data_IF_288193603116
#
_entry.id   IF_288193603116
#
_cell.length_a   1.000
_cell.length_b   1.000
_cell.length_c   1.000
_cell.angle_alpha   90.00
_cell.angle_beta   90.00
_cell.angle_gamma   90.00
#
_symmetry.space_group_name_H-M   'P 1'
#
loop_
_entity.id
_entity.type
_entity.pdbx_description
1 polymer ?
#
# COMPACT_ATOMS: atom_id res chain seq x y z
N UNK A 1 26.93 3.18 -9.54
CA UNK A 1 26.09 4.60 -8.82
C UNK A 1 24.94 4.67 -9.06
N UNK A 2 24.51 3.54 -7.75
CA UNK A 2 23.80 2.93 -7.10
C UNK A 2 23.29 2.86 -5.96
N UNK A 3 23.74 3.81 -5.05
CA UNK A 3 24.16 3.46 -3.36
C UNK A 3 23.30 4.73 -2.65
N UNK A 4 23.08 6.07 -3.43
CA UNK A 4 22.46 6.59 -2.37
C UNK A 4 20.99 6.91 -2.46
N UNK A 5 19.87 5.97 -2.97
CA UNK A 5 18.63 6.09 -2.80
C UNK A 5 17.90 5.41 -1.33
N UNK A 6 18.68 5.27 -0.15
CA UNK A 6 18.06 4.15 0.94
C UNK A 6 18.14 5.47 2.11
N UNK A 7 18.07 6.55 1.68
CA UNK A 7 18.44 7.54 3.28
C UNK A 7 17.19 7.92 3.75
N UNK A 8 15.98 8.27 2.95
CA UNK A 8 14.90 9.07 3.48
C UNK A 8 13.60 7.91 3.12
N UNK A 9 12.60 7.21 4.00
CA UNK A 9 11.78 6.86 3.90
C UNK A 9 11.11 7.49 5.31
N UNK A 10 11.18 8.93 4.99
CA UNK A 10 10.63 9.09 6.93
C UNK A 10 9.35 9.18 6.70
N UNK A 11 8.90 8.87 8.01
CA UNK A 11 7.27 8.41 8.39
C UNK A 11 6.98 10.30 8.39
N UNK A 12 5.58 10.06 7.92
CA UNK A 12 5.26 11.47 8.00
C UNK A 12 5.00 12.40 9.97
N UNK A 13 5.43 11.23 11.18
CA UNK A 13 5.80 11.88 12.14
C UNK A 13 7.22 12.44 12.11
N UNK A 14 8.41 11.15 11.58
CA UNK A 14 9.75 11.72 11.11
C UNK A 14 10.11 13.47 10.35
N UNK A 15 8.81 13.17 9.62
CA UNK A 15 9.24 14.47 8.87
C UNK A 15 8.46 15.91 9.93
N UNK A 16 7.88 15.41 10.22
CA UNK A 16 6.76 16.48 11.40
C UNK A 16 7.88 16.94 12.25
N UNK A 17 8.45 15.86 13.37
CA UNK A 17 9.70 16.13 13.93
C UNK A 17 10.67 17.09 13.18
N UNK A 18 11.12 16.76 12.35
CA UNK A 18 12.31 17.73 11.35
C UNK A 18 11.86 18.88 11.23
N UNK A 19 10.83 19.33 10.95
CA UNK A 19 10.51 20.49 10.68
C UNK A 19 10.16 21.27 11.50
N UNK A 20 10.02 20.50 12.63
CA UNK A 20 9.54 21.79 14.01
C UNK A 20 11.07 21.88 14.65
N UNK A 21 11.89 20.67 14.13
CA UNK A 21 13.45 20.92 15.01
C UNK A 21 14.13 22.23 14.07
N UNK A 22 14.06 22.29 12.52
CA UNK A 22 14.39 23.35 12.02
C UNK A 22 13.90 24.85 11.98
N UNK A 23 13.01 24.37 12.62
CA UNK A 23 12.33 26.11 12.86
C UNK A 23 12.88 26.60 14.00
N UNK A 24 12.90 25.62 15.05
CA UNK A 24 13.59 25.84 16.57
C UNK A 24 15.12 26.30 16.50
N UNK A 25 15.92 25.43 15.62
CA UNK A 25 17.16 26.02 15.24
C UNK A 25 17.56 27.31 14.49
N UNK A 26 16.12 27.68 13.39
CA UNK A 26 16.40 28.80 12.61
C UNK A 26 16.17 30.10 13.58
N UNK A 27 15.50 29.67 14.18
CA UNK A 27 14.75 30.68 15.30
C UNK A 27 16.21 31.22 16.62
N UNK A 28 16.51 30.39 17.25
CA UNK A 28 17.73 30.21 17.80
C UNK A 28 19.33 30.99 17.07
N UNK A 29 19.27 30.77 15.97
CA UNK A 29 20.44 31.58 14.83
C UNK A 29 20.11 32.84 14.97
N UNK A 30 19.00 33.35 14.73
CA UNK A 30 18.14 34.42 14.42
C UNK A 30 18.54 35.09 15.63
N UNK A 31 17.65 34.60 16.99
CA UNK A 31 17.94 35.35 18.00
C UNK A 31 19.63 35.41 18.70
N UNK A 32 20.19 34.50 18.21
CA UNK A 32 22.00 35.40 18.59
C UNK A 32 22.44 36.11 17.48
N UNK A 33 22.36 36.31 16.30
CA UNK A 33 22.71 37.29 15.82
C UNK A 33 21.98 38.47 15.46
N UNK A 34 21.08 38.57 16.30
CA UNK A 34 20.12 39.78 16.66
C UNK A 34 20.79 40.59 17.95
N UNK A 35 20.74 39.54 18.79
CA UNK A 35 21.27 40.12 20.28
C UNK A 35 22.88 40.54 19.53
N UNK A 36 23.82 39.65 19.24
CA UNK A 36 24.79 40.14 18.76
C UNK A 36 25.43 41.41 17.57
N UNK A 37 24.63 41.78 16.98
CA UNK A 37 23.99 43.08 16.36
C UNK A 37 23.56 44.03 17.20
N UNK A 38 22.54 43.59 18.25
CA UNK A 38 22.16 44.85 19.12
C UNK A 38 22.76 45.06 20.06
N UNK A 39 24.17 44.74 20.21
CA UNK A 39 25.00 45.71 21.30
C UNK A 39 24.26 44.57 22.75
N UNK A 40 24.43 43.46 22.46
CA UNK A 40 23.98 42.93 23.83
C UNK A 40 22.68 42.99 24.74
N UNK A 41 21.20 43.26 24.41
CA UNK A 41 20.76 43.50 24.85
C UNK A 41 19.73 41.97 25.63
N UNK A 42 20.82 41.25 26.89
CA UNK A 42 20.36 40.39 27.38
C UNK A 42 19.01 39.89 27.70
N UNK A 43 18.62 41.17 28.27
CA UNK A 43 16.96 41.13 28.74
C UNK A 43 15.94 40.73 28.61
N UNK A 44 16.33 41.21 26.45
CA UNK A 44 15.17 40.73 25.87
C UNK A 44 15.35 39.48 25.40
N UNK A 45 15.99 38.40 25.02
CA UNK A 45 16.71 37.66 24.45
C UNK A 45 15.41 36.51 24.10
N UNK A 46 14.21 36.10 25.35
CA UNK A 46 13.20 35.37 25.41
C UNK A 46 12.26 36.20 24.46
N UNK A 47 12.33 37.67 24.74
CA UNK A 47 11.66 37.98 23.76
C UNK A 47 11.69 38.24 22.52
N UNK A 48 12.79 38.30 22.18
CA UNK A 48 13.46 37.70 20.63
C UNK A 48 13.47 36.67 20.27
N UNK A 49 13.73 35.92 21.13
CA UNK A 49 13.67 34.53 20.35
C UNK A 49 11.90 33.80 20.08
N UNK A 50 10.77 34.54 20.91
CA UNK A 50 9.59 34.18 20.59
C UNK A 50 9.25 34.44 19.55
N UNK A 51 9.41 35.84 19.38
CA UNK A 51 8.89 36.65 17.93
C UNK A 51 9.60 35.77 16.60
N UNK A 52 10.84 35.68 17.30
CA UNK A 52 11.20 34.70 15.83
C UNK A 52 11.27 33.53 14.92
N UNK A 53 10.42 32.80 17.02
CA UNK A 53 9.73 31.48 16.08
C UNK A 53 8.52 31.57 15.98
N UNK A 54 7.33 32.42 16.36
CA UNK A 54 6.74 32.85 15.65
C UNK A 54 6.65 33.47 14.06
N UNK A 55 7.35 34.04 13.92
CA UNK A 55 7.49 34.51 12.22
C UNK A 55 8.01 33.00 11.47
N UNK A 56 9.09 32.32 12.29
CA UNK A 56 9.73 31.04 11.46
C UNK A 56 8.26 30.59 11.53
N UNK A 57 7.12 30.22 12.29
CA UNK A 57 6.46 28.93 12.09
C UNK A 57 5.44 29.82 11.11
N UNK A 58 4.92 31.02 10.95
CA UNK A 58 4.33 31.45 9.84
C UNK A 58 4.92 30.97 8.95
N UNK A 59 5.95 31.61 8.35
CA UNK A 59 7.19 31.51 7.23
C UNK A 59 7.54 30.35 6.93
N UNK A 60 7.95 29.35 7.32
CA UNK A 60 8.03 28.10 7.22
C UNK A 60 7.05 26.94 7.95
N UNK A 61 6.13 26.81 8.40
CA UNK A 61 4.91 26.32 8.75
C UNK A 61 4.03 26.21 7.71
N UNK A 62 3.79 27.31 7.22
CA UNK A 62 2.66 27.16 5.83
C UNK A 62 3.09 26.33 4.81
N UNK A 63 4.74 26.68 4.04
CA UNK A 63 4.90 25.92 3.35
C UNK A 63 5.05 24.23 3.43
N UNK A 64 5.45 24.15 4.44
CA UNK A 64 5.40 22.69 5.15
C UNK A 64 4.26 21.86 4.94
N UNK A 65 2.98 22.83 5.60
CA UNK A 65 2.09 22.41 5.71
C UNK A 65 0.94 22.01 4.55
N UNK A 66 1.25 23.04 3.55
CA UNK A 66 1.08 22.85 1.73
C UNK A 66 1.91 21.34 1.30
N UNK A 67 3.22 21.39 1.31
CA UNK A 67 4.11 20.27 1.00
C UNK A 67 3.49 19.02 1.80
N UNK A 68 3.12 18.95 2.87
CA UNK A 68 2.40 17.65 3.44
C UNK A 68 1.28 17.03 3.06
N UNK A 69 0.25 18.00 2.70
CA UNK A 69 -1.02 18.18 2.57
C UNK A 69 -0.67 17.20 0.41
N UNK A 70 -0.24 18.47 -0.23
CA UNK A 70 0.25 18.03 -1.76
C UNK A 70 0.72 16.68 -1.99
N UNK A 71 1.82 16.09 -0.55
CA UNK A 71 2.03 14.26 -0.89
C UNK A 71 0.72 13.50 -0.02
N UNK A 72 0.28 13.71 0.82
CA UNK A 72 -1.15 13.05 0.98
C UNK A 72 -1.85 12.94 0.22
N UNK A 73 -2.28 14.14 -0.95
CA UNK A 73 -3.29 13.95 -1.84
C UNK A 73 -2.61 13.41 -2.49
N UNK A 74 -1.61 13.21 -2.93
CA UNK A 74 -0.89 12.31 -4.44
C UNK A 74 -0.74 10.85 -3.95
N UNK A 75 -1.04 10.34 -2.83
CA UNK A 75 -1.07 9.56 -2.75
C UNK A 75 -1.96 9.09 -2.04
N UNK A 76 -3.44 10.01 -2.56
CA UNK A 76 -4.41 9.20 -2.16
C UNK A 76 -5.00 9.17 -3.18
N UNK A 77 -4.62 9.87 -4.61
CA UNK A 77 -5.19 9.87 -5.90
C UNK A 77 -4.23 8.67 -6.70
N UNK A 78 -3.11 8.33 -6.14
CA UNK A 78 -3.09 7.23 -6.65
C UNK A 78 -3.49 5.80 -6.45
N UNK A 79 -4.05 5.32 -5.55
CA UNK A 79 -4.94 4.48 -4.56
C UNK A 79 -6.56 4.99 -5.54
N UNK A 80 -6.80 6.31 -5.59
CA UNK A 80 -7.99 6.45 -6.12
C UNK A 80 -8.20 6.03 -7.47
N UNK A 81 -6.81 6.23 -8.68
CA UNK A 81 -6.61 5.97 -9.84
C UNK A 81 -6.77 4.41 -10.30
N UNK A 82 -6.12 3.06 -9.00
CA UNK A 82 -6.58 1.92 -9.06
C UNK A 82 -7.67 1.84 -9.23
N UNK A 83 -8.30 2.43 -8.47
CA UNK A 83 -10.28 1.80 -8.29
C UNK A 83 -11.19 2.66 -9.37
N UNK A 84 -10.84 3.36 -10.12
CA UNK A 84 -11.86 4.32 -11.06
C UNK A 84 -11.22 3.38 -12.34
N UNK A 85 -10.68 2.87 -12.83
CA UNK A 85 -10.66 1.85 -13.92
C UNK A 85 -11.22 1.02 -13.86
N UNK A 86 -11.81 0.14 -12.94
CA UNK A 86 -12.66 -0.83 -12.76
C UNK A 86 -14.22 -0.53 -13.26
N UNK A 87 -14.33 0.65 -13.37
CA UNK A 87 -15.91 1.16 -13.71
C UNK A 87 -15.90 2.17 -15.27
N UNK A 88 -14.70 2.00 -16.31
CA UNK A 88 -14.48 2.61 -17.45
C UNK A 88 -14.80 1.74 -18.22
N UNK A 89 -14.27 -0.05 -18.22
CA UNK A 89 -14.31 -0.94 -19.40
C UNK A 89 -15.93 -1.58 -19.62
N UNK A 90 -16.39 -1.34 -18.53
CA UNK A 90 -18.48 -1.69 -19.25
C UNK A 90 -18.63 -1.00 -19.64
N UNK A 91 -18.45 -0.37 -20.87
CA UNK A 91 -19.54 0.81 -21.60
C UNK A 91 -19.38 0.54 -23.18
N UNK A 92 -18.38 -0.09 -23.45
CA UNK A 92 -18.02 -0.69 -25.38
C UNK A 92 -17.07 -1.91 -25.44
N UNK A 93 -18.60 -2.88 -25.35
CA UNK A 93 -18.39 -3.76 -26.08
C UNK A 93 -19.61 -4.88 -25.83
N UNK A 94 -20.30 -4.94 -26.73
CA UNK A 94 -21.27 -6.32 -26.73
C UNK A 94 -21.24 -7.02 -27.40
N UNK A 95 -20.58 -8.26 -26.49
CA UNK A 95 -20.70 -9.78 -26.50
C UNK A 95 -20.99 -10.28 -25.51
N UNK A 96 -21.90 -11.41 -25.39
CA UNK A 96 -22.58 -12.23 -24.12
C UNK A 96 -21.74 -13.17 -23.79
N UNK A 97 -20.67 -13.02 -22.83
CA UNK A 97 -19.94 -13.74 -21.79
C UNK A 97 -19.64 -12.81 -20.62
N UNK A 98 -19.88 -13.75 -19.83
CA UNK A 98 -20.00 -13.43 -18.39
C UNK A 98 -18.96 -12.19 -17.88
N UNK A 99 -19.39 -11.29 -17.61
CA UNK A 99 -18.16 -10.01 -17.26
C UNK A 99 -17.13 -10.62 -16.45
N UNK A 100 -15.85 -10.68 -17.06
CA UNK A 100 -14.58 -11.17 -17.12
C UNK A 100 -13.66 -9.95 -16.18
N UNK A 101 -13.80 -10.10 -14.68
CA UNK A 101 -13.36 -9.06 -14.15
C UNK A 101 -11.64 -8.98 -14.03
N UNK A 102 -11.16 -7.78 -14.41
CA UNK A 102 -9.79 -7.69 -14.86
C UNK A 102 -9.27 -7.21 -13.94
N UNK A 103 -7.66 -7.09 -13.08
CA UNK A 103 -7.07 -7.42 -12.64
C UNK A 103 -6.23 -5.94 -12.96
N UNK A 104 -6.23 -4.45 -12.68
CA UNK A 104 -5.14 -3.76 -13.50
C UNK A 104 -4.15 -3.18 -12.55
N UNK A 105 -3.13 -3.17 -12.58
CA UNK A 105 -1.88 -3.04 -11.81
C UNK A 105 -1.24 -1.65 -12.53
N UNK A 106 -0.67 -0.41 -11.56
CA UNK A 106 0.13 0.74 -12.42
C UNK A 106 1.24 0.73 -11.25
N UNK A 107 2.21 1.85 -12.06
CA UNK A 107 3.47 1.54 -11.54
C UNK A 107 3.16 3.25 -10.54
N UNK A 108 4.12 3.51 -9.50
CA UNK A 108 4.00 4.87 -8.88
C UNK A 108 4.14 5.66 -9.96
N UNK A 109 4.01 5.54 -10.74
CA UNK A 109 4.10 7.23 -11.81
C UNK A 109 2.64 7.15 -12.56
N UNK A 110 1.73 6.06 -12.13
CA UNK A 110 0.14 5.91 -12.78
C UNK A 110 0.35 5.45 -13.95
N UNK A 111 1.60 4.88 -14.13
CA UNK A 111 1.70 4.09 -15.71
C UNK A 111 0.99 2.40 -15.60
N UNK A 112 0.34 2.25 -16.10
CA UNK A 112 -0.07 0.64 -16.78
C UNK A 112 1.12 -0.35 -16.81
N UNK A 113 1.11 -1.35 -16.13
CA UNK A 113 2.36 -2.01 -16.12
C UNK A 113 1.51 -3.83 -16.33
N UNK A 114 0.65 -4.04 -15.80
CA UNK A 114 -0.31 -5.59 -15.77
C UNK A 114 -2.00 -4.98 -15.69
N UNK A 115 -2.64 -6.02 -17.09
CA UNK A 115 -4.11 -5.73 -16.57
C UNK A 115 -4.03 -7.80 -16.64
N UNK A 116 -4.87 -8.16 -15.90
CA UNK A 116 -4.83 -9.63 -15.80
C UNK A 116 -6.29 -10.26 -15.48
N UNK A 117 -7.23 -11.13 -16.09
CA UNK A 117 -7.92 -11.57 -15.57
C UNK A 117 -8.14 -11.88 -14.33
N UNK A 118 -9.07 -11.90 -13.49
CA UNK A 118 -9.03 -11.87 -12.14
C UNK A 118 -9.03 -13.78 -12.13
N UNK A 119 -9.74 -14.33 -13.12
CA UNK A 119 -9.74 -15.82 -13.26
C UNK A 119 -8.23 -16.54 -13.74
N UNK A 120 -7.34 -15.76 -13.93
CA UNK A 120 -6.17 -16.35 -14.46
C UNK A 120 -5.16 -15.64 -13.33
N UNK A 121 -5.35 -15.09 -12.36
CA UNK A 121 -4.63 -14.93 -11.23
C UNK A 121 -4.65 -15.82 -10.04
N UNK A 122 -3.59 -16.28 -9.85
CA UNK A 122 -3.87 -17.27 -8.19
C UNK A 122 -3.33 -16.21 -7.26
N UNK A 123 -1.94 -15.80 -6.70
CA UNK A 123 -1.88 -14.89 -5.50
C UNK A 123 -0.55 -13.70 -5.83
N UNK A 124 -0.68 -12.83 -5.09
CA UNK A 124 0.61 -12.13 -4.58
C UNK A 124 1.19 -11.87 -3.76
N UNK A 125 2.44 -12.09 -4.16
CA UNK A 125 3.22 -11.86 -3.30
C UNK A 125 4.24 -10.77 -2.91
N UNK A 126 4.52 -10.47 -1.49
CA UNK A 126 5.60 -9.47 -1.28
C UNK A 126 6.70 -9.99 -1.05
N UNK A 127 7.85 -9.21 -1.80
CA UNK A 127 8.94 -8.94 -2.09
C UNK A 127 9.75 -7.77 -1.60
N UNK A 128 10.09 -7.40 -0.18
CA UNK A 128 10.45 -6.06 -0.10
C UNK A 128 9.99 -4.70 -0.05
N UNK A 129 10.37 -4.29 -1.38
CA UNK A 129 9.28 -2.98 -1.85
C UNK A 129 8.52 -3.36 -3.25
N UNK A 130 8.70 -4.68 -3.61
CA UNK A 130 7.97 -4.77 -4.82
C UNK A 130 6.63 -5.93 -4.73
N UNK A 131 5.96 -6.04 -5.17
CA UNK A 131 5.39 -7.59 -5.24
C UNK A 131 5.38 -8.12 -6.55
N UNK A 132 5.34 -9.56 -6.18
CA UNK A 132 4.88 -10.80 -7.68
C UNK A 132 4.05 -11.02 -7.28
N UNK A 133 3.17 -10.84 -9.15
CA UNK A 133 1.64 -11.34 -9.33
C UNK A 133 2.21 -12.57 -10.31
N UNK A 134 1.20 -13.65 -9.34
CA UNK A 134 1.54 -15.07 -10.20
C UNK A 134 0.04 -15.15 -10.80
N UNK A 135 0.12 -15.83 -11.98
CA UNK A 135 -0.61 -15.85 -12.87
C UNK A 135 -0.67 -16.88 -14.00
N UNK A 136 -1.70 -17.03 -14.85
CA UNK A 136 -1.73 -18.12 -15.76
C UNK A 136 -1.67 -16.81 -16.89
N UNK A 137 -0.84 -17.37 -18.11
CA UNK A 137 -1.08 -16.51 -19.54
C UNK A 137 -2.24 -17.57 -20.48
N UNK A 138 -2.80 -16.91 -21.92
CA UNK A 138 -3.35 -16.83 -22.69
C UNK A 138 -2.82 -18.75 -22.83
N UNK A 139 -1.95 -18.94 -22.90
CA UNK A 139 -1.22 -20.30 -23.11
C UNK A 139 -1.75 -21.20 -21.95
N UNK A 140 -1.95 -20.99 -20.78
CA UNK A 140 -1.90 -22.08 -19.26
C UNK A 140 -0.80 -22.20 -18.67
N UNK A 141 0.01 -20.94 -19.09
CA UNK A 141 1.28 -21.42 -18.25
C UNK A 141 1.45 -19.88 -17.26
N UNK A 142 1.90 -20.89 -16.20
CA UNK A 142 2.54 -20.00 -14.74
C UNK A 142 3.05 -18.89 -14.84
N UNK A 143 3.34 -17.82 -15.15
CA UNK A 143 4.35 -16.66 -15.14
C UNK A 143 4.27 -15.35 -13.51
N UNK A 144 5.00 -15.03 -13.61
CA UNK A 144 5.28 -14.26 -12.64
C UNK A 144 5.56 -12.60 -13.22
N UNK A 145 4.89 -11.70 -12.77
CA UNK A 145 5.26 -10.39 -12.76
C UNK A 145 5.20 -9.77 -11.49
N UNK A 146 6.97 -8.46 -11.81
CA UNK A 146 7.16 -7.98 -10.58
C UNK A 146 6.95 -6.69 -10.77
N UNK A 147 5.99 -6.02 -9.62
CA UNK A 147 5.83 -4.47 -9.61
C UNK A 147 6.37 -3.90 -8.59
N UNK A 148 6.68 -2.71 -8.48
CA UNK A 148 7.21 -1.64 -7.23
C UNK A 148 5.88 -1.36 -6.61
N UNK A 149 5.43 -1.93 -6.03
CA UNK A 149 4.04 -1.73 -5.13
C UNK A 149 4.55 -2.23 -3.36
N UNK A 150 3.29 -1.99 -2.85
CA UNK A 150 3.23 -2.25 -1.31
C UNK A 150 2.13 -3.13 -1.40
N UNK A 151 1.83 -4.15 -0.56
CA UNK A 151 1.27 -5.18 -0.53
C UNK A 151 -0.13 -4.35 0.45
N UNK A 152 -0.66 -3.68 1.01
CA UNK A 152 -1.27 -2.92 1.42
C UNK A 152 -1.83 -2.47 0.48
N UNK A 153 -1.38 -1.90 -0.27
CA UNK A 153 -1.93 -0.46 -1.60
C UNK A 153 -2.97 -1.82 -2.22
N UNK A 154 -2.35 -2.64 -2.98
CA UNK A 154 -3.41 -4.21 -3.29
C UNK A 154 -4.14 -4.40 -2.61
N UNK A 155 -3.78 -4.93 -1.55
CA UNK A 155 -5.18 -5.16 -0.17
C UNK A 155 -6.14 -3.78 -0.35
N UNK A 156 -6.17 -2.63 -0.26
CA UNK A 156 -6.85 -1.65 0.03
C UNK A 156 -7.41 -1.15 -1.46
N UNK A 157 -6.85 -1.83 -2.27
CA UNK A 157 -7.58 -1.80 -3.65
C UNK A 157 -8.33 -2.26 -4.33
N UNK A 158 -8.17 -3.78 -4.01
CA UNK A 158 -8.99 -4.78 -4.22
C UNK A 158 -9.99 -4.87 -2.83
N UNK A 159 -10.55 -4.31 -2.47
CA UNK A 159 -11.51 -5.02 -1.12
C UNK A 159 -12.80 -4.97 -1.81
N UNK A 160 -13.35 -6.15 -1.28
CA UNK A 160 -14.62 -6.65 -1.62
C UNK A 160 -14.59 -7.73 -2.93
N UNK A 161 -13.01 -7.65 -3.47
CA UNK A 161 -13.12 -8.83 -4.57
C UNK A 161 -12.63 -9.86 -4.11
N UNK A 162 -12.49 -10.93 -5.06
CA UNK A 162 -11.91 -12.48 -4.58
C UNK A 162 -10.28 -12.45 -4.61
N UNK A 163 -9.66 -11.30 -3.88
CA UNK A 163 -8.41 -11.08 -3.71
C UNK A 163 -8.42 -11.22 -2.55
N UNK A 164 -7.90 -11.83 -1.13
CA UNK A 164 -8.48 -11.66 0.40
C UNK A 164 -6.36 -12.38 0.69
N UNK A 165 -6.56 -11.37 1.76
CA UNK A 165 -5.33 -11.13 2.57
C UNK A 165 -5.03 -12.42 3.51
N UNK A 166 -4.59 -13.27 3.11
CA UNK A 166 -4.44 -14.94 4.01
C UNK A 166 -3.28 -14.49 4.96
N UNK A 167 -1.75 -13.60 4.59
CA UNK A 167 -0.76 -13.60 5.18
C UNK A 167 -0.24 -12.47 5.23
N UNK A 168 0.92 -11.95 6.05
CA UNK A 168 1.82 -10.74 5.87
C UNK A 168 2.45 -10.79 4.28
N UNK A 169 2.63 -11.74 3.98
CA UNK A 169 3.32 -11.65 2.74
C UNK A 169 2.40 -11.98 1.42
N UNK A 170 1.15 -12.61 1.53
CA UNK A 170 0.47 -12.83 0.73
C UNK A 170 -1.19 -12.44 0.60
N UNK A 171 -1.24 -12.31 -0.38
CA UNK A 171 -2.84 -12.25 -0.80
C UNK A 171 -3.13 -13.14 -2.19
N UNK A 172 -4.38 -14.12 -1.81
CA UNK A 172 -4.48 -15.43 -2.29
C UNK A 172 -6.00 -14.92 -3.33
N UNK A 173 -6.47 -14.82 -4.78
CA UNK A 173 -7.60 -15.53 -5.09
C UNK A 173 -8.37 -16.67 -4.62
N UNK A 174 -9.46 -16.20 -3.74
CA UNK A 174 -9.98 -17.34 -3.02
C UNK A 174 -10.42 -18.22 -4.14
N UNK A 175 -11.00 -17.71 -5.29
CA UNK A 175 -11.80 -18.46 -6.78
C UNK A 175 -10.43 -19.44 -7.28
N UNK A 176 -9.67 -19.59 -6.62
CA UNK A 176 -8.39 -20.06 -7.46
C UNK A 176 -7.81 -21.16 -5.66
N UNK A 177 -8.82 -21.22 -4.96
CA UNK A 177 -8.17 -22.21 -3.91
C UNK A 177 -8.82 -23.38 -4.27
N UNK A 178 -8.43 -24.90 -4.03
CA UNK A 178 -8.88 -25.93 -4.46
C UNK A 178 -9.16 -26.50 -3.33
N UNK A 179 -8.08 -26.49 -1.92
CA UNK A 179 -8.17 -26.90 -0.68
C UNK A 179 -8.18 -25.98 0.65
N UNK A 180 -8.52 -26.16 1.51
CA UNK A 180 -7.96 -25.35 2.47
C UNK A 180 -7.84 -26.19 3.58
N UNK A 181 -6.80 -26.79 4.34
CA UNK A 181 -6.42 -27.50 5.29
C UNK A 181 -6.57 -26.90 6.52
N UNK A 182 -6.47 -27.64 7.55
CA UNK A 182 -6.13 -26.98 8.99
C UNK A 182 -5.09 -28.18 9.24
N UNK A 183 -4.11 -27.51 9.73
CA UNK A 183 -2.47 -28.33 9.96
C UNK A 183 -1.94 -27.98 11.48
N UNK A 184 -1.51 -28.41 12.47
CA UNK A 184 -0.94 -28.02 14.06
C UNK A 184 -0.65 -26.68 13.69
N UNK A 185 -0.07 -25.92 12.76
CA UNK A 185 0.56 -24.48 12.59
C UNK A 185 -0.69 -23.68 12.24
N UNK A 186 -1.75 -23.93 12.11
CA UNK A 186 -3.03 -23.08 11.39
C UNK A 186 -3.10 -23.82 10.18
N UNK A 187 -4.27 -22.89 9.59
CA UNK A 187 -4.61 -23.29 7.87
C UNK A 187 -3.66 -22.85 7.23
N UNK A 188 -4.16 -23.93 5.75
CA UNK A 188 -3.07 -24.04 4.44
C UNK A 188 -3.84 -23.77 3.47
N UNK A 189 -3.54 -23.16 2.51
CA UNK A 189 -4.20 -22.51 0.85
C UNK A 189 -4.16 -23.73 0.09
N UNK A 190 -4.43 -24.55 -0.68
CA UNK A 190 -3.88 -25.18 -1.75
C UNK A 190 -4.44 -24.31 -2.89
N UNK A 191 -3.62 -24.14 -3.83
CA UNK A 191 -4.17 -23.65 -5.31
C UNK A 191 -4.24 -24.63 -6.18
N UNK A 192 -3.91 -25.85 -6.22
CA UNK A 192 -4.53 -26.81 -7.23
C UNK A 192 -3.19 -26.63 -8.56
N UNK A 193 -2.06 -26.40 -8.14
CA UNK A 193 -1.18 -26.09 -9.35
C UNK A 193 0.17 -27.08 -8.42
N UNK A 194 0.86 -27.84 -8.91
CA UNK A 194 1.77 -28.21 -8.57
C UNK A 194 3.15 -27.45 -8.18
N UNK A 195 3.12 -26.16 -9.44
CA UNK A 195 4.02 -24.98 -9.67
C UNK A 195 4.35 -24.06 -8.24
N UNK A 196 2.95 -24.19 -7.75
CA UNK A 196 2.83 -22.79 -6.59
C UNK A 196 2.73 -23.77 -5.15
N UNK A 197 3.75 -23.42 -4.06
CA UNK A 197 3.55 -23.57 -2.88
C UNK A 197 2.25 -23.69 -2.12
N UNK A 198 2.14 -24.69 -1.22
CA UNK A 198 0.47 -24.45 -0.43
C UNK A 198 0.96 -22.85 0.57
N UNK A 199 -0.17 -22.17 0.60
CA UNK A 199 0.51 -21.04 1.25
C UNK A 199 -0.65 -20.98 2.45
N UNK A 200 0.39 -20.44 3.75
CA UNK A 200 0.25 -20.51 5.37
C UNK A 200 -0.88 -19.33 5.68
N UNK A 201 -1.64 -20.02 6.02
CA UNK A 201 -2.80 -18.33 6.89
C UNK A 201 -2.33 -18.34 8.01
N UNK A 202 -1.89 -16.99 8.01
CA UNK A 202 -1.87 -16.68 10.04
C UNK A 202 -2.97 -16.43 10.78
N UNK A 203 -2.67 -16.66 11.92
CA UNK A 203 -3.85 -16.28 13.02
C UNK A 203 -4.90 -14.68 12.93
N UNK A 204 -4.26 -13.76 12.42
CA UNK A 204 -4.56 -12.62 12.15
C UNK A 204 -5.88 -12.64 11.06
N UNK A 205 -5.33 -13.12 10.03
CA UNK A 205 -6.28 -13.12 8.79
C UNK A 205 -6.91 -14.59 8.60
N UNK A 206 -7.05 -15.78 9.42
CA UNK A 206 -8.10 -16.44 10.06
C UNK A 206 -9.23 -16.43 9.66
N UNK A 207 -10.23 -15.59 10.14
CA UNK A 207 -11.52 -15.48 10.29
C UNK A 207 -11.79 -14.91 9.23
N UNK A 208 -10.95 -13.92 8.76
CA UNK A 208 -11.66 -13.53 7.29
C UNK A 208 -12.15 -14.46 5.82
N UNK A 209 -10.42 -15.33 6.45
CA UNK A 209 -10.24 -16.24 4.98
C UNK A 209 -11.82 -17.28 5.38
N UNK A 210 -11.98 -17.84 6.45
CA UNK A 210 -13.11 -18.68 6.56
C UNK A 210 -14.35 -18.23 6.28
N UNK A 211 -14.27 -17.03 6.55
CA UNK A 211 -16.11 -16.43 6.40
C UNK A 211 -16.41 -16.43 4.50
N UNK A 212 -15.01 -16.41 3.76
CA UNK A 212 -15.65 -17.02 2.21
C UNK A 212 -15.61 -18.24 1.83
N UNK A 213 -15.28 -19.31 3.13
CA UNK A 213 -15.92 -20.70 2.75
C UNK A 213 -17.07 -21.44 3.35
N UNK A 214 -17.57 -20.43 4.12
CA UNK A 214 -19.08 -19.98 4.87
C UNK A 214 -19.93 -19.99 4.14
N UNK A 215 -19.86 -18.90 3.50
CA UNK A 215 -20.92 -18.20 2.96
C UNK A 215 -21.26 -18.83 1.62
N UNK A 216 -20.26 -19.38 0.93
CA UNK A 216 -20.56 -19.78 -0.69
C UNK A 216 -20.43 -21.64 -0.56
N UNK A 217 -21.00 -22.54 1.00
CA UNK A 217 -20.99 -23.06 0.83
C UNK A 217 -22.26 -24.05 0.25
N UNK A 218 -22.73 -24.53 -1.19
CA UNK A 218 -23.81 -25.32 -1.47
C UNK A 218 -22.84 -26.65 -1.82
N UNK A 219 -22.08 -27.13 -1.19
CA UNK A 219 -21.29 -28.25 -1.73
C UNK A 219 -20.33 -29.13 -0.25
N UNK A 220 -20.56 -28.71 0.95
CA UNK A 220 -20.98 -29.38 1.63
C UNK A 220 -21.94 -30.09 2.17
N UNK A 221 -22.65 -30.74 1.35
CA UNK A 221 -23.70 -31.74 2.33
C UNK A 221 -23.03 -32.74 1.33
N UNK A 222 -23.03 -34.22 2.12
CA UNK A 222 -22.49 -35.38 1.65
C UNK A 222 -20.87 -35.82 2.09
N UNK A 223 -20.47 -36.01 3.40
CA UNK A 223 -19.49 -36.80 3.72
C UNK A 223 -20.20 -36.59 5.19
N UNK A 224 -21.36 -37.02 5.90
CA UNK A 224 -21.19 -38.11 7.20
C UNK A 224 -21.92 -38.99 6.70
N UNK A 225 -21.31 -39.77 6.82
CA UNK A 225 -21.83 -41.34 7.05
C UNK A 225 -20.66 -42.51 7.34
#
# INVERSE_FOLDING_TARGET
MYRTKRLLELTYLEYTLWCIAEIILISAFYTNLTVEITGGLHDREIAIFGKSLLYGFIALGIPYLLAGMYFSINDKNNIIRLMSYENVVTDEVHDQDASVQKITLFDNSGSLKLSVSINNLYYIESDDNYIKVWYTDNKGELKQYMLRCRLKTVEDSFKGSALVRCNRKYIVNIKKVSTLRKEAAGYILDLGNELIPPLPVTKTYTDIVLSYFTDESPLLEVLED
#
